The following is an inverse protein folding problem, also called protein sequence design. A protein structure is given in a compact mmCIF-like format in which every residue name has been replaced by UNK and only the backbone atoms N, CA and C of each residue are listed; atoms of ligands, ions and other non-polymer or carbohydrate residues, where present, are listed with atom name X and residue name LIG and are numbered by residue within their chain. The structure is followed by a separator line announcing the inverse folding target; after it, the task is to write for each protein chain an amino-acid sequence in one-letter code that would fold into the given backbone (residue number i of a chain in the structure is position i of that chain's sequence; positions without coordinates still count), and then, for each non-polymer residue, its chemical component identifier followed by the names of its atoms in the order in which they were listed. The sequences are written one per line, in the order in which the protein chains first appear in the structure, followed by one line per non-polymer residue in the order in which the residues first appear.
data_IF_007425763430
#
_entry.id   IF_007425763430
#
_cell.length_a   1.000
_cell.length_b   1.000
_cell.length_c   1.000
_cell.angle_alpha   90.00
_cell.angle_beta   90.00
_cell.angle_gamma   90.00
#
_symmetry.space_group_name_H-M   'P 1'
#
loop_
_entity.id
_entity.type
_entity.pdbx_description
1 polymer ?
#
# COMPACT_ATOMS: atom_id res chain seq x y z
N UNK A 1 4.28 11.42 16.64
CA UNK A 1 2.98 11.34 15.87
C UNK A 1 3.49 11.66 14.46
N UNK A 2 3.67 11.09 13.49
CA UNK A 2 4.59 11.28 12.19
C UNK A 2 3.90 12.55 11.33
N UNK A 3 2.88 13.07 12.08
CA UNK A 3 2.50 14.20 10.95
C UNK A 3 1.24 13.76 9.57
N UNK A 4 1.37 12.56 9.25
CA UNK A 4 0.81 12.14 8.22
C UNK A 4 -0.60 12.05 7.85
N UNK A 5 -0.99 12.17 8.67
CA UNK A 5 -2.43 11.89 8.90
C UNK A 5 -3.20 14.25 9.20
N UNK A 6 -3.86 14.23 8.45
CA UNK A 6 -4.89 15.40 8.98
C UNK A 6 -5.01 15.71 10.05
N UNK A 7 -5.03 17.13 10.60
CA UNK A 7 -4.62 17.66 12.05
C UNK A 7 -5.67 17.63 12.46
N UNK A 8 -6.83 17.44 12.40
CA UNK A 8 -8.08 17.01 13.06
C UNK A 8 -8.26 15.55 13.38
N UNK A 9 -7.88 14.87 12.87
CA UNK A 9 -7.80 13.19 13.47
C UNK A 9 -7.04 13.44 14.33
N UNK A 10 -5.66 13.92 14.69
CA UNK A 10 -5.02 13.67 15.97
C UNK A 10 -5.71 14.43 16.83
N UNK A 11 -6.69 14.46 17.27
CA UNK A 11 -7.70 15.11 18.26
C UNK A 11 -7.90 13.54 19.23
N UNK A 12 -7.40 13.43 20.39
CA UNK A 12 -7.09 12.19 20.94
C UNK A 12 -8.25 12.46 22.46
N UNK A 13 -8.91 11.43 22.45
CA UNK A 13 -9.86 11.98 23.87
C UNK A 13 -9.33 11.83 25.17
N UNK A 14 -9.77 11.84 26.58
CA UNK A 14 -9.58 12.17 27.86
C UNK A 14 -8.82 10.27 28.28
N UNK A 15 -9.22 9.59 27.27
CA UNK A 15 -8.79 8.13 27.42
C UNK A 15 -8.06 7.42 26.57
N UNK A 16 -7.05 8.56 25.72
CA UNK A 16 -5.89 7.99 24.84
C UNK A 16 -6.40 7.60 23.36
N UNK A 17 -7.94 7.61 23.26
CA UNK A 17 -8.51 7.24 22.23
C UNK A 17 -8.72 8.05 20.93
N UNK A 18 -8.31 7.71 19.74
CA UNK A 18 -8.68 8.83 19.10
C UNK A 18 -9.94 9.11 18.05
N UNK A 19 -10.78 9.49 19.10
CA UNK A 19 -12.92 9.33 18.14
C UNK A 19 -12.51 10.11 17.33
N UNK A 20 -11.70 10.83 16.80
CA UNK A 20 -12.20 11.40 15.56
C UNK A 20 -11.87 10.22 14.09
N UNK A 21 -10.48 10.00 14.25
CA UNK A 21 -10.03 9.09 13.59
C UNK A 21 -11.00 7.99 13.80
N UNK A 22 -11.53 7.05 14.74
CA UNK A 22 -12.33 5.83 14.84
C UNK A 22 -14.00 6.52 14.31
N UNK A 23 -14.25 7.79 14.46
CA UNK A 23 -15.62 7.98 13.36
C UNK A 23 -15.70 8.12 11.86
N UNK A 24 -14.25 8.49 11.53
CA UNK A 24 -14.01 8.63 9.88
C UNK A 24 -13.84 7.19 9.35
N UNK A 25 -13.36 6.20 10.29
CA UNK A 25 -13.38 4.54 9.48
C UNK A 25 -14.53 4.65 10.34
N UNK A 26 -15.42 4.38 10.87
CA UNK A 26 -16.69 3.90 10.87
C UNK A 26 -17.56 4.14 10.14
N UNK A 27 -17.66 5.66 9.34
CA UNK A 27 -18.13 6.10 8.59
C UNK A 27 -17.97 6.03 7.10
N UNK A 28 -16.67 5.52 7.13
CA UNK A 28 -16.25 4.69 6.13
C UNK A 28 -16.86 2.67 5.85
N UNK A 29 -16.78 2.72 6.83
CA UNK A 29 -17.16 1.01 6.73
C UNK A 29 -18.68 1.11 6.68
N UNK A 30 -19.39 2.20 7.13
CA UNK A 30 -21.25 2.30 7.35
C UNK A 30 -21.28 1.79 5.45
N UNK A 31 -20.40 3.04 4.75
CA UNK A 31 -20.81 2.81 3.22
C UNK A 31 -20.85 1.04 2.57
N UNK A 32 -20.33 0.15 3.39
CA UNK A 32 -20.67 -0.99 3.12
C UNK A 32 -21.63 -1.59 2.97
N UNK A 33 -22.90 -1.14 4.04
CA UNK A 33 -24.45 -1.04 3.96
C UNK A 33 -25.40 -0.21 2.72
N UNK A 34 -24.77 0.74 2.25
CA UNK A 34 -24.81 1.27 0.90
C UNK A 34 -24.88 0.04 0.18
N UNK A 35 -24.16 -0.72 0.09
CA UNK A 35 -23.96 -2.13 -1.13
C UNK A 35 -25.67 -3.22 -0.92
N UNK A 36 -25.92 -2.70 -0.16
CA UNK A 36 -27.53 -3.84 0.34
C UNK A 36 -28.81 -2.63 -0.74
N UNK A 37 -28.62 -1.40 -1.04
CA UNK A 37 -29.56 -0.50 -1.55
C UNK A 37 -29.52 -0.33 -2.58
N UNK A 38 -28.04 -0.58 -3.48
CA UNK A 38 -27.80 -0.98 -5.05
C UNK A 38 -27.92 -2.35 -5.42
N UNK A 39 -28.40 -3.23 -4.64
CA UNK A 39 -28.60 -4.31 -5.45
C UNK A 39 -27.33 -5.31 -5.82
N UNK A 40 -27.73 -6.43 -5.73
CA UNK A 40 -26.66 -7.54 -6.42
C UNK A 40 -25.16 -7.50 -6.02
N UNK A 41 -24.93 -7.22 -5.11
CA UNK A 41 -23.02 -7.38 -4.75
C UNK A 41 -22.02 -6.63 -5.61
N UNK A 42 -22.52 -5.86 -6.41
CA UNK A 42 -21.61 -5.03 -7.20
C UNK A 42 -20.61 -4.07 -6.55
N UNK A 43 -21.16 -3.57 -5.25
CA UNK A 43 -20.30 -2.36 -4.52
C UNK A 43 -19.68 -3.74 -3.92
N UNK A 44 -20.38 -4.32 -3.17
CA UNK A 44 -19.77 -5.54 -2.76
C UNK A 44 -18.20 -6.04 -3.21
N UNK A 45 -18.30 -6.65 -4.68
CA UNK A 45 -16.87 -7.06 -5.26
C UNK A 45 -15.80 -5.85 -5.56
N UNK A 46 -16.23 -4.83 -5.67
CA UNK A 46 -15.35 -3.65 -5.76
C UNK A 46 -14.69 -2.98 -4.63
N UNK A 47 -15.53 -3.42 -3.47
CA UNK A 47 -15.06 -2.79 -2.36
C UNK A 47 -13.68 -4.13 -1.96
N UNK A 48 -13.95 -5.53 -2.07
CA UNK A 48 -13.53 -6.81 -2.08
C UNK A 48 -12.21 -6.74 -2.67
N UNK A 49 -12.19 -6.46 -4.27
CA UNK A 49 -10.91 -6.46 -5.31
C UNK A 49 -10.27 -5.19 -5.09
N UNK A 50 -10.65 -4.09 -4.56
CA UNK A 50 -9.90 -2.85 -4.05
C UNK A 50 -9.14 -3.35 -2.96
N UNK A 51 -10.14 -4.04 -1.87
CA UNK A 51 -9.09 -4.03 -0.80
C UNK A 51 -7.65 -5.12 -1.00
N UNK A 52 -8.45 -6.23 -1.41
CA UNK A 52 -7.17 -6.80 -1.80
C UNK A 52 -5.75 -6.37 -2.92
N UNK A 53 -6.38 -6.12 -3.27
CA UNK A 53 -5.19 -5.03 -3.74
C UNK A 53 -4.11 -4.52 -3.80
N UNK A 54 -4.96 -3.21 -2.66
CA UNK A 54 -4.08 -2.73 -1.87
C UNK A 54 -3.21 -3.21 -0.98
N UNK A 55 -3.33 -4.66 -0.36
CA UNK A 55 -2.55 -5.55 0.20
C UNK A 55 -1.63 -5.56 -0.42
N UNK A 56 -2.06 -6.37 -1.87
CA UNK A 56 -0.53 -6.85 -2.80
C UNK A 56 0.32 -5.30 -3.36
N UNK A 57 -0.14 -4.24 -3.11
CA UNK A 57 0.44 -3.20 -3.03
C UNK A 57 1.60 -2.97 -2.10
N UNK A 58 0.62 -2.64 -0.79
CA UNK A 58 1.79 -2.79 -0.05
C UNK A 58 2.65 -3.77 0.49
N UNK A 59 2.89 -5.14 -0.44
CA UNK A 59 3.71 -6.06 0.23
C UNK A 59 4.87 -5.92 -1.02
N UNK A 60 4.60 -5.48 -2.30
CA UNK A 60 5.37 -4.63 -3.03
C UNK A 60 6.20 -3.59 -2.64
N UNK A 61 5.18 -2.63 -1.68
CA UNK A 61 5.79 -1.59 -1.23
C UNK A 61 7.20 -2.12 0.06
N UNK A 62 6.24 -3.11 1.10
CA UNK A 62 7.40 -3.61 1.59
C UNK A 62 8.77 -4.06 0.92
N UNK A 63 8.90 -4.89 0.43
CA UNK A 63 9.63 -5.40 -0.48
C UNK A 63 10.61 -4.30 -1.06
N UNK A 64 10.44 -3.45 -2.12
CA UNK A 64 11.29 -2.38 -2.25
C UNK A 64 11.65 -1.44 -1.40
N UNK A 65 11.00 -1.29 -0.12
CA UNK A 65 11.92 -0.53 0.54
C UNK A 65 12.73 -1.55 1.68
N UNK A 66 12.96 -2.81 1.70
CA UNK A 66 13.29 -3.95 2.51
C UNK A 66 14.72 -3.80 1.98
N UNK A 67 15.15 -3.85 0.35
CA UNK A 67 15.98 -3.69 -0.66
C UNK A 67 16.66 -2.59 -0.99
N UNK A 68 15.94 -1.07 -0.71
CA UNK A 68 16.44 -0.40 -0.49
C UNK A 68 17.17 0.16 0.56
N UNK A 69 16.52 -0.29 1.77
CA UNK A 69 16.88 -0.22 3.62
C UNK A 69 18.16 -1.29 3.31
N UNK A 70 18.53 -2.57 2.73
CA UNK A 70 19.59 -2.72 2.88
C UNK A 70 20.92 -2.22 2.18
N UNK A 71 20.78 -1.90 0.74
CA UNK A 71 21.64 -1.17 0.11
C UNK A 71 21.97 0.36 0.67
N UNK A 72 21.03 1.19 1.16
CA UNK A 72 21.61 2.34 2.02
C UNK A 72 22.19 2.26 3.03
N UNK A 73 21.98 0.98 3.98
CA UNK A 73 23.00 0.76 5.15
C UNK A 73 24.41 0.36 4.54
N UNK A 74 24.81 -0.48 3.96
CA UNK A 74 25.96 -0.86 2.93
C UNK A 74 26.40 -0.23 2.55
N UNK A 75 25.83 1.07 2.03
CA UNK A 75 26.09 2.66 1.30
C UNK A 75 26.91 3.61 1.84
N UNK A 76 26.00 3.42 3.44
CA UNK A 76 26.81 4.54 4.48
C UNK A 76 27.89 3.91 5.41
N UNK A 77 28.04 2.59 4.59
CA UNK A 77 29.28 1.97 5.30
C UNK A 77 29.27 1.56 6.65
N UNK A 78 27.97 0.96 6.96
CA UNK A 78 27.29 0.25 8.08
C UNK A 78 27.51 -1.21 8.11
N UNK A 79 28.05 -2.10 8.72
CA UNK A 79 27.91 -3.48 8.71
C UNK A 79 26.71 -4.11 9.24
N UNK A 80 26.57 -5.26 8.07
CA UNK A 80 25.37 -6.12 8.38
C UNK A 80 25.24 -6.89 9.76
N UNK A 81 26.42 -6.72 10.20
CA UNK A 81 26.58 -7.63 11.38
C UNK A 81 25.86 -6.73 12.81
N UNK A 82 25.30 -5.39 12.46
CA UNK A 82 24.83 -4.74 13.58
C UNK A 82 23.52 -5.12 13.90
N UNK A 83 22.98 -5.09 12.45
CA UNK A 83 21.61 -5.37 12.65
C UNK A 83 21.25 -6.72 13.33
N UNK A 84 20.00 -5.80 14.29
CA UNK A 84 18.96 -7.27 15.36
C UNK A 84 18.40 -8.61 14.60
N UNK A 85 17.60 -8.59 13.33
CA UNK A 85 17.50 -9.38 12.41
C UNK A 85 18.33 -8.94 11.06
N UNK A 86 18.85 -10.41 10.41
CA UNK A 86 19.03 -10.28 9.03
C UNK A 86 18.78 -11.52 8.45
N UNK A 87 17.85 -11.38 7.24
CA UNK A 87 17.26 -12.24 6.58
C UNK A 87 18.18 -12.73 5.40
N UNK A 88 18.72 -14.08 5.72
CA UNK A 88 19.73 -14.71 4.96
C UNK A 88 19.58 -14.61 3.59
N UNK A 89 18.21 -14.96 2.75
CA UNK A 89 18.26 -15.01 1.73
C UNK A 89 18.14 -13.58 1.17
N UNK A 90 19.15 -12.64 1.11
CA UNK A 90 18.85 -11.21 0.47
C UNK A 90 20.37 -11.63 -0.56
N UNK A 91 19.90 -11.12 -2.09
CA UNK A 91 18.73 -10.53 -2.17
C UNK A 91 17.42 -10.46 -2.60
N UNK A 92 17.32 -12.42 -2.50
CA UNK A 92 16.21 -12.95 -3.56
C UNK A 92 15.19 -12.82 -2.65
N UNK A 93 15.37 -12.99 -1.35
CA UNK A 93 13.92 -12.90 -0.08
C UNK A 93 13.04 -11.72 -1.61
N UNK A 94 13.48 -10.84 -1.22
CA UNK A 94 12.62 -9.31 -1.33
C UNK A 94 11.97 -9.18 -3.22
N UNK A 95 13.69 -9.74 -4.05
CA UNK A 95 12.93 -9.28 -5.28
C UNK A 95 12.03 -10.58 -6.01
N UNK A 96 11.93 -12.11 -4.69
CA UNK A 96 11.12 -12.60 -5.21
C UNK A 96 9.67 -12.24 -4.79
N UNK A 97 9.78 -11.77 -3.46
CA UNK A 97 8.45 -11.26 -3.09
C UNK A 97 8.02 -9.71 -4.25
N UNK A 98 8.12 -8.82 -4.59
CA UNK A 98 8.51 -8.07 -5.83
C UNK A 98 7.65 -8.54 -7.03
N UNK A 99 8.52 -9.11 -7.72
CA UNK A 99 7.72 -10.60 -8.89
C UNK A 99 6.97 -11.05 -8.81
N UNK A 100 6.49 -11.89 -7.37
CA UNK A 100 5.18 -12.77 -6.75
C UNK A 100 4.03 -11.87 -6.72
N UNK A 101 4.26 -10.63 -6.16
CA UNK A 101 2.65 -10.15 -5.70
C UNK A 101 2.91 -8.76 -6.99
N UNK A 102 3.75 -8.62 -8.31
CA UNK A 102 3.82 -7.83 -8.99
C UNK A 102 2.80 -8.80 -10.23
N UNK A 103 3.29 -10.51 -10.40
CA UNK A 103 2.65 -11.01 -11.44
C UNK A 103 0.94 -11.31 -10.59
N UNK A 104 1.00 -11.37 -9.30
CA UNK A 104 -0.55 -11.75 -9.03
C UNK A 104 -1.12 -10.27 -9.45
N UNK A 105 -0.74 -9.08 -9.24
CA UNK A 105 -1.27 -7.76 -9.46
C UNK A 105 -1.93 -7.82 -10.84
N UNK A 106 -1.24 -7.96 -11.86
CA UNK A 106 -1.42 -8.06 -13.47
C UNK A 106 -2.01 -9.20 -13.56
N UNK A 107 -1.79 -10.36 -13.07
CA UNK A 107 -2.90 -12.17 -13.58
C UNK A 107 -4.03 -12.06 -12.90
N UNK A 108 -4.20 -11.03 -11.51
CA UNK A 108 -5.79 -11.52 -10.64
C UNK A 108 -7.02 -12.03 -11.85
N UNK A 109 -7.21 -11.65 -13.47
CA UNK A 109 -8.11 -11.32 -13.17
C UNK A 109 -7.58 -11.51 -15.41
N UNK A 110 -7.28 -12.70 -15.22
CA UNK A 110 -7.07 -13.15 -16.39
C UNK A 110 -7.81 -13.56 -17.95
N UNK A 111 -9.03 -14.28 -16.98
CA UNK A 111 -10.08 -14.63 -17.96
C UNK A 111 -10.58 -13.36 -18.73
N UNK A 112 -10.62 -12.13 -18.17
CA UNK A 112 -11.18 -11.03 -18.55
C UNK A 112 -10.42 -10.54 -19.95
N UNK A 113 -9.52 -10.82 -20.16
CA UNK A 113 -8.32 -11.17 -21.74
C UNK A 113 -8.34 -11.94 -22.57
N UNK A 114 -8.85 -13.04 -22.26
CA UNK A 114 -8.71 -14.25 -22.93
C UNK A 114 -10.15 -14.84 -23.45
N UNK A 115 -11.18 -14.18 -23.30
CA UNK A 115 -12.93 -14.43 -23.94
C UNK A 115 -12.73 -13.85 -25.55
N UNK A 116 -13.95 -14.83 -25.72
CA UNK A 116 -14.11 -13.81 -27.28
C UNK A 116 -14.45 -12.36 -27.61
N UNK A 117 -14.71 -12.03 -26.32
CA UNK A 117 -14.99 -10.74 -26.24
C UNK A 117 -14.12 -10.20 -24.61
N UNK A 118 -13.47 -8.92 -24.81
CA UNK A 118 -13.22 -8.38 -23.72
C UNK A 118 -13.48 -7.78 -22.90
N UNK A 119 -13.99 -8.82 -21.70
CA UNK A 119 -14.93 -7.88 -20.78
C UNK A 119 -14.35 -6.70 -19.69
N UNK A 120 -14.62 -5.13 -20.23
CA UNK A 120 -14.16 -4.36 -19.65
C UNK A 120 -14.49 -4.00 -18.40
N UNK A 121 -15.79 -4.18 -18.43
CA UNK A 121 -16.62 -4.24 -16.94
C UNK A 121 -15.71 -5.19 -16.03
N UNK A 122 -15.19 -6.54 -16.03
CA UNK A 122 -14.65 -7.30 -15.66
C UNK A 122 -13.25 -6.71 -15.06
N UNK A 123 -12.77 -6.42 -15.81
CA UNK A 123 -10.75 -5.35 -15.68
C UNK A 123 -11.32 -4.24 -14.87
N UNK A 124 -12.29 -3.35 -15.04
CA UNK A 124 -12.20 -2.28 -14.56
C UNK A 124 -12.82 -2.42 -12.86
N UNK A 125 -13.37 -3.69 -12.80
CA UNK A 125 -13.55 -4.09 -11.06
C UNK A 125 -12.66 -4.42 -10.48
N UNK A 126 -11.63 -5.32 -11.53
CA UNK A 126 -10.51 -6.27 -10.68
C UNK A 126 -9.49 -5.11 -10.42
N UNK A 127 -9.22 -4.42 -11.16
CA UNK A 127 -8.42 -3.42 -11.20
C UNK A 127 -8.30 -1.91 -11.04
N UNK A 128 -9.71 -1.71 -10.01
CA UNK A 128 -9.96 -0.66 -9.49
C UNK A 128 -8.89 0.03 -8.64
N UNK A 129 -8.42 -0.65 -7.94
CA UNK A 129 -7.62 -0.25 -6.86
C UNK A 129 -6.23 0.01 -7.29
N UNK A 130 -5.55 -0.33 -8.34
CA UNK A 130 -4.65 0.35 -9.06
C UNK A 130 -4.50 1.81 -9.55
N UNK A 131 -5.39 2.57 -10.28
CA UNK A 131 -5.58 3.65 -11.00
C UNK A 131 -6.21 4.27 -9.36
N UNK A 132 -6.89 3.75 -8.49
CA UNK A 132 -7.26 4.90 -7.19
C UNK A 132 -5.87 5.10 -6.35
N UNK A 133 -4.94 3.82 -6.30
CA UNK A 133 -3.50 3.97 -5.37
C UNK A 133 -2.74 5.05 -6.53
N UNK A 134 -2.60 4.99 -7.48
CA UNK A 134 -1.72 5.85 -8.59
C UNK A 134 -2.20 7.31 -8.33
N UNK A 135 -3.68 7.72 -8.45
CA UNK A 135 -4.12 9.16 -8.67
C UNK A 135 -3.64 9.22 -6.98
N UNK A 136 -4.00 8.90 -5.49
CA UNK A 136 -3.61 9.30 -3.82
C UNK A 136 -1.99 9.06 -4.09
N UNK A 137 -1.31 8.39 -4.91
CA UNK A 137 -0.13 8.29 -4.46
C UNK A 137 0.84 10.06 -5.37
N UNK A 138 -0.15 9.67 -6.45
CA UNK A 138 0.18 11.10 -7.30
C UNK A 138 -0.06 12.43 -6.86
N UNK A 139 -1.02 12.45 -6.05
CA UNK A 139 -1.55 13.55 -5.20
C UNK A 139 -1.30 13.67 -4.16
N UNK A 140 -0.61 12.74 -3.10
CA UNK A 140 0.22 12.97 -2.20
C UNK A 140 1.76 13.69 -2.45
N UNK A 141 1.97 12.95 -3.63
CA UNK A 141 3.68 13.46 -4.30
C UNK A 141 3.63 14.94 -4.76
N UNK A 142 2.54 15.24 -5.71
CA UNK A 142 2.38 17.10 -5.60
C UNK A 142 2.39 17.64 -4.59
N UNK A 143 1.40 17.63 -3.72
CA UNK A 143 0.97 18.40 -2.68
C UNK A 143 1.97 18.54 -1.73
N UNK A 144 2.68 17.14 -1.23
CA UNK A 144 4.12 17.20 -0.26
C UNK A 144 5.53 17.78 -1.07
N UNK A 145 5.53 17.57 -2.66
CA UNK A 145 6.71 17.68 -3.16
C UNK A 145 7.79 16.85 -2.95
N UNK A 146 7.43 15.37 -2.80
CA UNK A 146 8.15 14.47 -1.97
C UNK A 146 9.56 14.00 -3.47
N UNK A 147 10.48 13.84 -2.64
CA UNK A 147 11.37 13.19 -3.71
C UNK A 147 12.20 11.85 -3.08
N UNK A 148 12.54 11.11 -4.11
CA UNK A 148 13.48 9.74 -4.05
C UNK A 148 14.94 10.27 -3.25
N UNK A 149 14.75 9.99 -1.58
CA UNK A 149 16.10 10.53 -1.09
C UNK A 149 17.01 9.13 -1.42
N UNK A 150 18.46 10.21 -1.71
CA UNK A 150 19.11 9.00 -1.99
C UNK A 150 19.61 8.20 -1.53
N UNK A 151 20.50 6.97 -1.20
CA UNK A 151 20.94 6.07 -0.28
C UNK A 151 21.60 6.28 0.55
N UNK A 152 22.80 7.02 0.65
CA UNK A 152 23.37 7.60 1.46
C UNK A 152 23.16 8.85 2.52
N UNK A 153 21.61 9.46 2.22
CA UNK A 153 20.97 10.28 2.56
C UNK A 153 19.60 9.63 3.61
N UNK A 154 19.58 8.46 3.46
CA UNK A 154 18.74 7.60 4.24
C UNK A 154 18.48 7.55 5.65
N UNK A 155 17.57 7.96 6.51
CA UNK A 155 17.48 7.84 7.64
C UNK A 155 17.17 6.24 7.98
N UNK A 156 18.40 5.74 9.01
CA UNK A 156 18.02 4.14 8.99
C UNK A 156 17.92 3.91 10.62
N UNK A 157 18.11 4.66 11.21
CA UNK A 157 18.11 4.38 12.72
C UNK A 157 17.03 5.84 13.06
N UNK A 158 16.09 5.97 14.39
CA UNK A 158 15.20 6.59 15.07
C UNK A 158 15.67 7.26 15.53
N UNK A 159 16.75 7.51 16.36
CA UNK A 159 17.73 8.48 16.59
C UNK A 159 18.35 9.38 15.90
N UNK A 160 18.26 9.37 14.78
CA UNK A 160 19.26 10.30 13.87
C UNK A 160 17.65 11.31 12.89
#
# INVERSE_FOLDING_TARGET
MEGKAPKFLKKINSRGIPTRALYATTAVGMLAFLASLFGDGVVYMWLLNASGMSGFIAWVGIAICHYRFRKAYLAQGRSLSDLTYRAKWYPFGPVFAFVLCSFIIIGQNYSAFTGDTIDWNGILVSYIGLPMFILLWLGYKFVKKTKVIPLQQCQLTKDE
#
